data_IF_957810276181
#
_entry.id   IF_957810276181
#
_cell.length_a   1.000
_cell.length_b   1.000
_cell.length_c   1.000
_cell.angle_alpha   90.00
_cell.angle_beta   90.00
_cell.angle_gamma   90.00
#
_symmetry.space_group_name_H-M   'P 1'
#
loop_
_entity.id
_entity.type
_entity.pdbx_description
1 polymer ?
#
# COMPACT_ATOMS: atom_id res chain seq x y z
N UNK A 1 -17.25 -17.85 -8.37
CA UNK A 1 -15.31 -17.72 -7.33
C UNK A 1 -14.68 -18.42 -8.28
N UNK A 2 -14.73 -19.77 -8.96
CA UNK A 2 -13.53 -20.33 -9.40
C UNK A 2 -13.24 -19.90 -10.90
N UNK A 3 -14.07 -19.19 -11.59
CA UNK A 3 -14.01 -18.98 -12.98
C UNK A 3 -12.94 -17.21 -12.97
N UNK A 4 -12.78 -16.90 -11.73
CA UNK A 4 -12.09 -16.00 -11.66
C UNK A 4 -10.55 -15.95 -10.64
N UNK A 5 -10.25 -17.72 -10.68
CA UNK A 5 -9.28 -18.22 -9.97
C UNK A 5 -8.33 -18.26 -11.11
N UNK A 6 -7.08 -17.51 -10.84
CA UNK A 6 -5.96 -18.31 -11.66
C UNK A 6 -5.67 -19.26 -12.33
N UNK A 7 -4.61 -19.95 -13.23
CA UNK A 7 -4.37 -20.82 -13.40
C UNK A 7 -1.98 -20.90 -12.92
N UNK A 8 -2.16 -19.47 -13.21
CA UNK A 8 -0.85 -19.39 -12.30
C UNK A 8 -0.83 -17.93 -12.18
N UNK A 9 -0.05 -17.74 -11.23
CA UNK A 9 0.36 -16.24 -10.29
C UNK A 9 1.58 -15.92 -10.71
N UNK A 10 2.20 -14.46 -11.69
CA UNK A 10 3.07 -14.20 -11.65
C UNK A 10 2.93 -13.40 -10.43
N UNK A 11 3.95 -13.02 -9.35
CA UNK A 11 4.01 -12.27 -8.59
C UNK A 11 5.38 -11.58 -8.46
N UNK A 12 5.45 -10.04 -8.57
CA UNK A 12 6.35 -9.16 -7.93
C UNK A 12 6.21 -8.39 -7.37
N UNK A 13 7.45 -8.20 -6.59
CA UNK A 13 7.39 -7.39 -5.26
C UNK A 13 6.85 -8.20 -4.04
N UNK A 14 7.16 -7.64 -3.07
CA UNK A 14 6.71 -7.69 -1.54
C UNK A 14 5.81 -7.88 -0.93
N UNK A 15 5.30 -7.16 -0.08
CA UNK A 15 3.58 -7.67 0.51
C UNK A 15 3.22 -6.87 0.40
N UNK A 16 1.74 -7.95 -0.46
CA UNK A 16 0.51 -7.16 -0.91
C UNK A 16 -0.30 -6.92 0.87
N UNK A 17 -0.83 -5.37 0.53
CA UNK A 17 -1.50 -4.95 1.69
C UNK A 17 -3.17 -5.50 1.93
N UNK A 18 -3.23 -5.83 0.67
CA UNK A 18 -5.18 -5.97 0.93
C UNK A 18 -4.80 -7.54 1.43
N UNK A 19 -5.21 -7.85 2.98
CA UNK A 19 -5.48 -8.77 3.64
C UNK A 19 -7.01 -9.96 2.67
N UNK A 20 -7.78 -9.27 2.13
CA UNK A 20 -8.68 -10.11 0.77
C UNK A 20 -8.18 -10.05 -0.47
N UNK A 21 -7.07 -9.81 -0.72
CA UNK A 21 -5.99 -9.97 -2.09
C UNK A 21 -5.45 -11.09 -1.74
N UNK A 22 -4.49 -11.22 -0.56
CA UNK A 22 -3.75 -12.62 -0.36
C UNK A 22 -4.91 -13.50 0.40
N UNK A 23 -5.47 -13.19 1.00
CA UNK A 23 -6.59 -14.43 1.07
C UNK A 23 -7.27 -15.42 -0.09
N UNK A 24 -7.84 -14.27 -1.40
CA UNK A 24 -8.03 -14.65 -2.80
C UNK A 24 -7.07 -15.73 -3.10
N UNK A 25 -5.38 -15.35 -3.41
CA UNK A 25 -4.59 -15.85 -3.93
C UNK A 25 -4.55 -16.86 -3.53
N UNK A 26 -3.84 -17.05 -2.25
CA UNK A 26 -4.11 -18.56 -1.24
C UNK A 26 -5.11 -19.39 -1.61
N UNK A 27 -6.52 -19.40 -1.78
CA UNK A 27 -7.94 -19.70 -2.17
C UNK A 27 -7.64 -20.59 -3.70
N UNK A 28 -6.97 -19.56 -4.60
CA UNK A 28 -6.26 -20.33 -6.08
C UNK A 28 -6.18 -21.44 -6.16
N UNK A 29 -4.99 -22.09 -5.08
CA UNK A 29 -3.88 -22.94 -5.23
C UNK A 29 -3.10 -23.09 -6.45
N UNK A 30 -3.56 -21.65 -6.70
CA UNK A 30 -2.62 -21.59 -8.32
C UNK A 30 -1.32 -21.46 -8.23
N UNK A 31 -0.01 -22.61 -8.87
CA UNK A 31 1.20 -22.26 -8.45
C UNK A 31 1.81 -20.57 -8.93
N UNK A 32 2.81 -20.52 -7.69
CA UNK A 32 3.53 -19.48 -7.94
C UNK A 32 4.63 -18.97 -8.68
N UNK A 33 5.20 -17.78 -8.79
CA UNK A 33 6.43 -17.33 -9.83
C UNK A 33 6.67 -16.34 -8.66
N UNK A 34 7.71 -15.99 -7.87
CA UNK A 34 7.86 -14.58 -7.42
C UNK A 34 9.07 -14.29 -8.22
N UNK A 35 9.25 -13.26 -8.26
CA UNK A 35 10.21 -12.27 -9.28
C UNK A 35 10.62 -11.35 -8.29
N UNK A 36 11.89 -11.06 -7.65
CA UNK A 36 12.16 -10.24 -6.20
C UNK A 36 13.97 -9.94 -6.63
N UNK A 37 13.72 -8.82 -6.37
CA UNK A 37 15.70 -8.29 -6.36
C UNK A 37 16.06 -8.90 -4.99
N UNK A 38 15.42 -9.46 -4.18
CA UNK A 38 16.65 -10.31 -3.02
C UNK A 38 15.35 -11.59 -2.89
N UNK A 39 16.36 -12.04 -3.38
CA UNK A 39 16.04 -13.87 -2.91
C UNK A 39 16.32 -14.41 -1.61
N UNK A 40 16.99 -13.53 -0.82
CA UNK A 40 17.41 -14.47 0.79
C UNK A 40 16.27 -13.82 1.75
N UNK A 41 15.26 -12.96 1.22
CA UNK A 41 13.92 -12.75 2.03
C UNK A 41 12.93 -12.94 1.16
N UNK A 42 12.28 -13.67 1.65
CA UNK A 42 11.08 -14.40 0.25
C UNK A 42 9.83 -14.31 1.21
N UNK A 43 9.11 -13.77 1.28
CA UNK A 43 7.56 -14.24 1.54
C UNK A 43 6.86 -14.43 0.57
N UNK A 44 5.99 -15.98 1.04
CA UNK A 44 5.03 -16.56 0.22
C UNK A 44 3.66 -16.08 0.40
N UNK A 45 3.05 -14.85 0.09
CA UNK A 45 1.78 -14.84 0.13
C UNK A 45 0.85 -15.63 -0.04
N UNK A 46 1.27 -16.23 -1.01
CA UNK A 46 0.15 -17.31 -1.81
C UNK A 46 0.12 -18.62 -1.15
N UNK A 47 1.46 -19.03 -0.65
CA UNK A 47 1.27 -20.25 -0.10
C UNK A 47 1.42 -20.92 -1.31
N UNK A 48 1.81 -21.07 -2.04
CA UNK A 48 1.90 -21.62 -3.17
C UNK A 48 3.01 -21.56 -4.26
N UNK A 49 4.50 -20.83 -3.71
CA UNK A 49 5.23 -20.82 -4.43
C UNK A 49 5.76 -22.09 -5.22
N UNK A 50 6.55 -21.98 -5.99
CA UNK A 50 7.07 -23.09 -6.49
C UNK A 50 8.80 -22.47 -7.66
N UNK A 51 8.58 -21.26 -8.10
CA UNK A 51 9.89 -20.94 -8.19
C UNK A 51 10.00 -19.55 -7.75
N UNK A 52 11.03 -19.06 -7.28
CA UNK A 52 11.94 -17.76 -7.25
C UNK A 52 12.66 -17.54 -8.60
N UNK A 53 12.47 -16.63 -9.49
CA UNK A 53 13.15 -15.72 -9.65
C UNK A 53 14.04 -14.20 -9.17
N UNK A 54 15.43 -13.93 -9.34
CA UNK A 54 15.92 -12.70 -8.87
C UNK A 54 16.07 -11.81 -10.06
N UNK A 55 15.91 -10.51 -10.05
CA UNK A 55 16.21 -9.33 -11.12
C UNK A 55 17.40 -8.53 -10.45
N UNK A 56 18.02 -8.31 -11.19
CA UNK A 56 18.59 -6.91 -11.39
C UNK A 56 17.65 -5.81 -11.16
N UNK A 57 18.06 -4.49 -10.81
CA UNK A 57 17.62 -2.95 -10.60
C UNK A 57 17.24 -2.67 -11.98
N UNK A 58 18.11 -3.22 -12.92
CA UNK A 58 18.28 -2.54 -14.38
C UNK A 58 17.70 -3.66 -15.15
N UNK A 59 17.26 -4.68 -14.62
CA UNK A 59 16.44 -5.69 -15.93
C UNK A 59 14.69 -5.04 -16.35
N UNK A 60 14.68 -5.27 -16.96
CA UNK A 60 13.22 -4.98 -18.02
C UNK A 60 12.61 -5.91 -17.79
N UNK A 61 11.30 -5.91 -16.00
CA UNK A 61 11.18 -6.98 -16.33
C UNK A 61 9.73 -7.29 -17.49
N UNK A 62 9.06 -6.26 -18.78
CA UNK A 62 8.75 -6.61 -19.60
C UNK A 62 9.59 -7.58 -20.32
N UNK A 63 10.54 -7.37 -20.45
CA UNK A 63 11.53 -7.92 -21.53
C UNK A 63 11.26 -9.77 -21.09
N UNK A 64 11.81 -9.87 -19.52
CA UNK A 64 11.81 -10.88 -19.54
C UNK A 64 10.50 -12.24 -19.64
N UNK A 65 9.05 -11.29 -19.78
CA UNK A 65 8.20 -12.31 -20.05
C UNK A 65 7.98 -11.92 -21.94
N UNK A 66 8.81 -11.46 -22.71
CA UNK A 66 8.77 -11.04 -24.13
C UNK A 66 8.64 -12.37 -24.89
N UNK A 67 9.36 -13.63 -24.20
CA UNK A 67 9.96 -14.76 -24.88
C UNK A 67 9.12 -15.69 -24.57
N UNK A 68 7.51 -15.74 -23.41
CA UNK A 68 7.22 -16.52 -22.84
C UNK A 68 5.78 -16.51 -24.11
N UNK A 69 5.79 -17.54 -24.82
CA UNK A 69 4.58 -17.56 -25.21
C UNK A 69 3.37 -17.92 -24.48
N UNK A 70 2.84 -16.81 -23.92
CA UNK A 70 1.30 -16.93 -23.57
C UNK A 70 0.43 -17.01 -24.51
N UNK A 71 -0.78 -18.07 -24.54
CA UNK A 71 -2.16 -17.55 -24.86
C UNK A 71 -3.02 -16.98 -24.28
N UNK A 72 -3.49 -16.09 -24.43
CA UNK A 72 -5.14 -15.16 -23.28
C UNK A 72 -5.86 -16.11 -23.23
N UNK A 73 -6.85 -16.48 -22.01
CA UNK A 73 -7.97 -16.47 -22.10
C UNK A 73 -8.59 -15.55 -22.00
N UNK A 74 -9.00 -15.35 -23.19
CA UNK A 74 -10.00 -14.39 -23.42
C UNK A 74 -11.06 -13.94 -23.09
N UNK A 75 -11.68 -15.35 -22.19
CA UNK A 75 -12.90 -15.27 -21.27
C UNK A 75 -12.19 -14.58 -19.84
N UNK A 76 -11.39 -14.97 -18.95
CA UNK A 76 -10.50 -14.73 -18.19
C UNK A 76 -10.50 -13.02 -17.36
N UNK A 77 -9.89 -12.70 -18.62
CA UNK A 77 -9.31 -11.29 -19.09
C UNK A 77 -10.68 -10.28 -19.01
N UNK A 78 -11.81 -10.44 -19.78
CA UNK A 78 -13.27 -10.05 -20.12
C UNK A 78 -13.81 -9.89 -18.76
N UNK A 79 -13.33 -11.01 -17.85
CA UNK A 79 -14.27 -11.08 -16.55
C UNK A 79 -13.70 -10.27 -15.78
N UNK A 80 -12.39 -9.92 -15.84
CA UNK A 80 -11.62 -9.02 -14.70
C UNK A 80 -11.86 -8.21 -15.04
N UNK A 81 -11.58 -7.62 -16.46
CA UNK A 81 -11.71 -6.16 -16.95
C UNK A 81 -13.00 -5.73 -16.43
N UNK A 82 -14.31 -6.61 -16.89
CA UNK A 82 -15.60 -5.76 -16.09
C UNK A 82 -15.84 -5.59 -14.67
N UNK A 83 -15.19 -6.52 -13.66
CA UNK A 83 -15.13 -6.39 -12.45
C UNK A 83 -14.13 -5.36 -11.63
N UNK A 84 -13.07 -5.34 -12.26
CA UNK A 84 -12.45 -4.02 -12.15
C UNK A 84 -12.93 -2.49 -12.50
N UNK A 85 -13.36 -2.13 -13.87
CA UNK A 85 -13.92 -1.35 -14.12
C UNK A 85 -15.20 -0.83 -12.72
N UNK A 86 -16.27 -2.36 -12.44
CA UNK A 86 -17.00 -2.06 -11.78
C UNK A 86 -16.42 -1.21 -10.28
N UNK A 87 -15.39 -2.08 -9.54
CA UNK A 87 -14.40 -1.76 -9.07
C UNK A 87 -14.09 -0.06 -8.55
N UNK A 88 -13.65 0.30 -9.88
CA UNK A 88 -12.93 1.50 -10.05
C UNK A 88 -14.28 2.73 -9.87
N UNK A 89 -14.98 2.19 -10.54
CA UNK A 89 -16.56 3.47 -10.62
C UNK A 89 -17.25 3.53 -9.18
N UNK A 90 -17.24 2.27 -8.22
CA UNK A 90 -17.40 2.42 -7.64
C UNK A 90 -17.08 2.98 -6.50
N UNK A 91 -15.52 3.03 -6.47
CA UNK A 91 -14.47 3.84 -5.38
C UNK A 91 -14.51 5.18 -6.19
N UNK A 92 -14.93 5.47 -7.23
CA UNK A 92 -15.09 6.93 -8.05
C UNK A 92 -16.29 7.65 -7.20
N UNK A 93 -17.31 6.73 -7.07
CA UNK A 93 -18.63 7.08 -6.97
C UNK A 93 -19.03 7.20 -5.56
N UNK A 94 -17.87 6.68 -4.57
CA UNK A 94 -17.56 6.76 -3.34
C UNK A 94 -17.97 8.67 -3.07
N UNK A 95 -18.91 8.76 -2.16
CA UNK A 95 -18.69 9.58 -1.00
C UNK A 95 -18.94 9.84 0.28
N UNK A 96 -17.51 9.43 1.37
CA UNK A 96 -17.11 8.74 2.51
C UNK A 96 -18.02 10.05 3.32
N UNK A 97 -18.51 10.00 4.61
CA UNK A 97 -18.71 11.01 5.20
C UNK A 97 -17.22 11.66 5.49
N UNK A 98 -17.23 12.45 6.40
CA UNK A 98 -16.06 13.10 7.52
C UNK A 98 -15.21 12.06 8.20
N UNK A 99 -14.50 11.66 7.86
CA UNK A 99 -13.13 10.35 8.32
C UNK A 99 -12.22 10.33 7.84
N UNK A 100 -11.31 9.39 8.07
CA UNK A 100 -9.24 9.22 7.97
C UNK A 100 -9.68 8.61 6.35
N UNK A 101 -10.87 7.65 5.97
CA UNK A 101 -11.01 7.85 4.43
C UNK A 101 -11.82 8.60 3.78
N UNK A 102 -12.39 9.55 4.19
CA UNK A 102 -12.70 11.32 3.31
C UNK A 102 -11.25 11.88 3.71
N UNK A 103 -10.42 12.10 4.48
CA UNK A 103 -9.11 12.68 4.30
C UNK A 103 -8.55 12.63 3.55
N UNK A 104 -8.54 11.30 3.23
CA UNK A 104 -7.07 10.54 2.17
C UNK A 104 -7.65 10.96 0.99
N UNK A 105 -8.92 10.61 0.81
CA UNK A 105 -9.88 10.72 -0.80
C UNK A 105 -9.36 12.46 -1.18
N UNK A 106 -9.64 12.86 -0.33
CA UNK A 106 -9.70 14.44 -0.70
C UNK A 106 -8.40 15.16 -0.71
N UNK A 107 -6.93 14.53 0.04
CA UNK A 107 -5.87 14.80 -0.18
C UNK A 107 -5.22 14.24 -1.57
N UNK A 108 -5.63 12.74 -1.88
CA UNK A 108 -5.35 12.27 -3.28
C UNK A 108 -5.52 13.07 -4.41
N UNK A 109 -6.85 13.85 -4.35
CA UNK A 109 -8.03 14.76 -4.89
C UNK A 109 -6.85 16.14 -4.98
N UNK A 110 -6.26 16.25 -4.22
CA UNK A 110 -5.38 17.68 -4.25
C UNK A 110 -4.43 17.42 -4.74
N UNK A 111 -3.37 15.95 -4.77
CA UNK A 111 -2.30 15.89 -4.91
C UNK A 111 -2.49 15.48 -6.88
N UNK A 112 -3.72 15.13 -6.84
CA UNK A 112 -3.63 15.25 -9.00
C UNK A 112 -3.51 16.34 -9.10
N UNK A 113 -4.32 17.57 -9.19
CA UNK A 113 -4.16 18.67 -9.14
C UNK A 113 -2.63 19.45 -8.93
N UNK A 114 -1.59 19.13 -8.58
CA UNK A 114 -0.58 19.50 -8.21
C UNK A 114 0.66 19.05 -9.22
N UNK A 115 1.08 20.34 -10.18
CA UNK A 115 1.86 19.86 -10.82
C UNK A 115 3.41 19.83 -10.47
N UNK A 116 3.96 19.62 -8.94
CA UNK A 116 4.55 19.08 -7.64
C UNK A 116 5.53 18.07 -7.91
N UNK A 117 6.53 17.74 -8.14
CA UNK A 117 7.08 16.38 -7.98
C UNK A 117 6.88 16.02 -6.03
N UNK A 118 5.59 15.41 -5.46
CA UNK A 118 5.74 14.95 -3.77
C UNK A 118 6.08 13.66 -3.80
N UNK A 119 7.21 13.39 -2.81
CA UNK A 119 7.36 11.94 -2.14
C UNK A 119 6.16 12.23 -0.82
N UNK A 120 5.21 11.02 -0.94
CA UNK A 120 4.01 10.85 -0.39
C UNK A 120 4.63 9.48 0.80
N UNK A 121 4.33 9.38 1.69
CA UNK A 121 4.93 8.82 2.74
C UNK A 121 3.80 8.37 3.41
N UNK A 122 3.01 6.79 3.27
CA UNK A 122 1.82 6.53 4.16
C UNK A 122 2.08 5.83 5.50
N UNK A 123 1.87 6.02 6.60
CA UNK A 123 1.93 4.96 7.70
C UNK A 123 1.02 4.14 7.69
N UNK A 124 1.49 3.03 7.88
CA UNK A 124 0.80 1.67 8.26
C UNK A 124 -0.86 1.66 8.92
N UNK A 125 -1.42 0.95 8.61
CA UNK A 125 -2.47 0.72 9.32
C UNK A 125 -4.04 1.18 8.22
N UNK A 126 -4.50 2.51 8.89
CA UNK A 126 -5.36 2.71 7.80
C UNK A 126 -4.67 3.50 6.60
N UNK A 127 -4.21 4.27 7.29
CA UNK A 127 -3.57 5.56 6.09
C UNK A 127 -2.97 4.64 4.88
N UNK A 128 -2.39 3.49 4.73
CA UNK A 128 -1.97 3.17 3.62
C UNK A 128 -2.94 2.15 3.01
N UNK A 129 -4.31 1.76 4.07
CA UNK A 129 -4.76 0.78 3.13
C UNK A 129 -5.91 1.81 2.44
N UNK A 130 -6.40 3.51 2.68
CA UNK A 130 -6.95 4.41 2.12
C UNK A 130 -5.80 4.76 0.87
N UNK A 131 -4.70 4.25 1.05
CA UNK A 131 -3.65 4.92 -0.09
C UNK A 131 -3.92 3.75 -1.56
N UNK A 132 -4.06 2.74 -0.44
CA UNK A 132 -4.45 1.43 -2.08
C UNK A 132 -5.61 1.91 -2.75
N UNK A 133 -6.52 2.63 -2.59
CA UNK A 133 -8.09 2.71 -2.94
C UNK A 133 -7.55 4.65 -3.78
N UNK A 134 -6.66 4.93 -3.55
CA UNK A 134 -7.21 6.61 -3.82
C UNK A 134 -6.01 6.96 -4.72
N UNK A 135 -4.92 6.67 -4.25
CA UNK A 135 -3.45 6.78 -4.65
C UNK A 135 -3.03 6.36 -5.93
N UNK A 136 -2.82 7.20 -7.32
CA UNK A 136 -2.90 6.89 -8.26
C UNK A 136 -1.10 7.15 -8.98
N UNK A 137 -0.15 7.52 -7.58
CA UNK A 137 1.62 7.70 -7.86
C UNK A 137 2.26 6.78 -7.06
N UNK A 138 3.45 6.81 -6.76
CA UNK A 138 4.20 5.97 -6.04
C UNK A 138 4.29 6.33 -4.42
N UNK A 139 3.94 5.57 -3.69
CA UNK A 139 3.67 5.95 -2.10
C UNK A 139 4.78 4.96 -1.60
N UNK A 140 5.37 5.36 -0.93
CA UNK A 140 6.34 5.03 0.48
C UNK A 140 5.73 4.40 1.24
N UNK A 141 6.19 3.33 2.26
CA UNK A 141 5.73 2.76 3.42
C UNK A 141 6.71 2.11 3.89
N UNK A 142 6.77 1.98 5.27
CA UNK A 142 7.58 0.68 5.52
C UNK A 142 7.09 -0.21 6.30
N UNK A 143 7.18 -1.47 4.98
CA UNK A 143 5.97 -2.56 4.62
C UNK A 143 7.21 -3.99 5.41
N UNK A 144 8.29 -3.98 6.09
CA UNK A 144 9.02 -4.88 5.90
C UNK A 144 8.18 -5.74 7.67
N UNK A 145 7.67 -5.25 8.57
CA UNK A 145 7.44 -5.55 10.23
C UNK A 145 5.91 -5.09 9.89
N UNK A 146 5.67 -4.05 9.09
CA UNK A 146 4.13 -3.75 9.16
C UNK A 146 3.58 -2.85 10.72
N UNK A 147 4.61 -2.51 11.41
CA UNK A 147 4.52 -1.97 12.71
C UNK A 147 4.03 0.14 12.45
N UNK A 148 3.56 0.53 13.59
CA UNK A 148 3.11 1.93 13.25
C UNK A 148 3.79 2.53 13.64
N UNK A 149 5.44 2.27 13.98
CA UNK A 149 6.47 3.13 14.21
C UNK A 149 7.24 3.15 12.99
N UNK A 150 8.48 4.30 13.50
CA UNK A 150 9.32 4.97 12.31
C UNK A 150 8.80 5.36 11.02
N UNK A 151 7.61 5.77 10.89
CA UNK A 151 6.94 6.42 9.68
C UNK A 151 7.55 7.97 9.50
N UNK A 152 6.98 8.53 10.68
CA UNK A 152 7.17 9.93 10.86
C UNK A 152 9.24 9.81 10.58
N UNK A 153 10.07 9.27 11.16
CA UNK A 153 11.21 9.32 11.12
C UNK A 153 11.92 9.00 9.48
N UNK A 154 11.27 7.93 9.26
CA UNK A 154 11.48 7.50 8.01
C UNK A 154 11.28 8.78 6.88
N UNK A 155 10.45 9.39 6.81
CA UNK A 155 9.76 10.77 6.24
C UNK A 155 10.25 12.08 6.38
N UNK A 156 10.83 12.17 8.04
CA UNK A 156 11.80 13.51 8.17
C UNK A 156 13.28 12.93 7.37
N UNK A 157 13.63 11.57 7.61
CA UNK A 157 14.91 11.13 6.71
C UNK A 157 15.49 11.43 5.65
N UNK A 158 14.14 11.48 5.38
CA UNK A 158 14.03 11.22 3.41
C UNK A 158 13.91 12.58 3.15
N UNK A 159 13.48 13.81 4.06
CA UNK A 159 12.94 15.37 3.64
C UNK A 159 14.73 16.13 3.86
N UNK A 160 15.32 15.25 4.80
CA UNK A 160 16.34 15.88 4.98
C UNK A 160 17.45 15.52 3.71
N UNK A 161 17.41 14.03 2.96
CA UNK A 161 18.39 13.63 1.81
C UNK A 161 17.54 14.26 1.19
N UNK A 162 16.47 14.68 0.63
CA UNK A 162 15.58 15.55 -0.53
C UNK A 162 15.87 16.56 -0.62
N UNK A 163 16.42 17.87 0.08
CA UNK A 163 16.05 19.27 0.63
C UNK A 163 15.17 20.14 -0.27
N UNK A 164 15.14 19.72 -1.61
CA UNK A 164 14.14 20.71 -2.96
C UNK A 164 13.02 19.74 -3.49
N UNK A 165 13.02 18.58 -2.47
CA UNK A 165 12.01 18.31 -2.57
C UNK A 165 10.59 18.29 -1.63
N UNK A 166 9.38 18.24 -2.05
CA UNK A 166 8.07 18.54 -0.74
C UNK A 166 8.27 16.96 -0.52
N UNK A 167 7.98 16.81 0.49
CA UNK A 167 7.17 15.44 1.68
C UNK A 167 6.41 15.40 2.48
N UNK A 168 5.60 14.63 2.25
CA UNK A 168 4.15 14.63 2.81
C UNK A 168 4.26 13.24 3.38
N UNK A 169 4.05 13.40 4.70
CA UNK A 169 3.95 12.24 5.86
C UNK A 169 2.17 12.22 6.05
N UNK A 170 1.49 11.13 5.47
CA UNK A 170 0.37 10.96 6.25
C UNK A 170 0.51 9.70 6.82
N UNK A 171 -0.05 10.01 8.83
CA UNK A 171 0.11 9.18 9.61
C UNK A 171 -0.86 9.12 10.61
N UNK A 172 -1.29 8.49 11.44
CA UNK A 172 -2.40 8.02 12.45
C UNK A 172 -2.23 8.89 13.61
N UNK A 173 -2.40 9.21 14.52
CA UNK A 173 -2.26 9.68 15.88
C UNK A 173 -1.48 8.55 16.79
N UNK A 174 -1.86 7.37 17.09
CA UNK A 174 -1.08 6.33 17.74
C UNK A 174 0.22 6.37 17.26
N UNK A 175 0.45 6.18 15.51
CA UNK A 175 1.84 6.37 14.63
C UNK A 175 2.55 7.23 14.94
N UNK A 176 1.53 8.34 15.40
CA UNK A 176 2.50 9.44 15.38
C UNK A 176 3.17 9.54 17.04
N UNK A 177 2.22 9.22 17.82
CA UNK A 177 3.04 9.65 19.08
C UNK A 177 3.90 8.32 19.42
N UNK A 178 3.68 7.13 18.59
CA UNK A 178 5.15 6.18 18.96
C UNK A 178 6.39 6.80 18.24
N UNK A 179 6.47 7.70 17.31
CA UNK A 179 7.85 8.52 17.04
C UNK A 179 7.90 9.84 16.49
N UNK A 180 7.02 10.91 17.42
CA UNK A 180 7.30 12.17 17.60
C UNK A 180 8.47 12.87 18.06
N UNK A 181 9.68 12.00 18.24
CA UNK A 181 10.68 12.68 18.53
C UNK A 181 11.62 12.55 17.36
N UNK A 182 11.09 12.25 16.23
CA UNK A 182 11.70 12.38 14.87
C UNK A 182 11.42 14.01 14.21
N UNK A 183 10.42 14.69 14.95
CA UNK A 183 10.35 16.37 15.18
C UNK A 183 11.11 16.89 15.51
N UNK A 184 12.10 16.61 16.72
CA UNK A 184 13.15 17.13 17.11
C UNK A 184 14.81 17.31 16.68
N UNK A 185 14.32 16.92 15.58
CA UNK A 185 15.57 17.20 14.83
C UNK A 185 15.97 18.56 14.05
N UNK A 186 17.16 19.21 14.68
CA UNK A 186 17.33 20.22 14.01
C UNK A 186 18.29 20.78 12.62
N UNK A 187 18.08 19.33 11.97
CA UNK A 187 18.33 19.31 10.56
C UNK A 187 16.89 19.22 9.67
N UNK A 188 16.02 19.40 10.27
CA UNK A 188 14.50 18.91 9.67
C UNK A 188 14.63 20.90 8.55
N UNK A 189 14.64 20.67 7.62
CA UNK A 189 13.95 21.58 6.40
C UNK A 189 12.35 21.92 6.75
N UNK A 190 12.20 23.26 5.73
CA UNK A 190 10.91 23.59 5.88
C UNK A 190 9.95 22.30 4.58
N UNK A 191 10.54 21.55 3.93
CA UNK A 191 10.02 20.94 2.85
C UNK A 191 9.27 19.52 3.31
N UNK A 192 9.14 19.38 4.68
CA UNK A 192 8.20 18.01 5.24
C UNK A 192 6.86 18.72 5.82
N UNK A 193 6.23 17.74 4.99
CA UNK A 193 4.56 18.23 5.69
C UNK A 193 4.42 16.86 6.52
N UNK A 194 3.02 16.98 7.38
CA UNK A 194 2.79 15.55 8.15
C UNK A 194 1.23 16.16 8.13
N UNK A 195 0.33 14.89 7.58
CA UNK A 195 -1.29 15.16 7.81
C UNK A 195 -1.39 13.70 8.92
N UNK A 196 -1.56 14.74 10.03
CA UNK A 196 -2.25 14.25 11.27
C UNK A 196 -3.70 13.71 10.98
N UNK A 197 -3.77 12.57 10.84
CA UNK A 197 -5.35 11.95 10.95
C UNK A 197 -5.58 11.53 12.30
N UNK A 198 -6.18 12.16 13.12
CA UNK A 198 -6.50 11.86 14.92
C UNK A 198 -8.21 11.42 14.74
N UNK A 199 -8.24 10.02 15.08
CA UNK A 199 -9.46 9.82 14.75
C UNK A 199 -9.46 8.54 16.75
N UNK A 200 -9.13 9.45 17.51
CA UNK A 200 -9.10 9.27 19.12
C UNK A 200 -8.84 8.14 19.39
N UNK A 201 -8.13 7.39 18.69
CA UNK A 201 -7.89 6.19 18.80
C UNK A 201 -7.08 5.02 17.90
N UNK A 202 -7.14 3.75 17.99
CA UNK A 202 -6.92 2.88 17.20
C UNK A 202 -8.29 2.47 16.36
N UNK A 203 -8.39 3.11 15.33
CA UNK A 203 -9.70 3.39 14.41
C UNK A 203 -9.30 1.55 13.66
N UNK A 204 -8.32 0.70 13.48
CA UNK A 204 -8.45 -0.28 13.01
C UNK A 204 -8.85 -1.44 13.63
N UNK A 205 -8.96 -1.54 14.99
CA UNK A 205 -9.83 -2.17 15.55
C UNK A 205 -10.91 -2.20 16.18
N UNK A 206 -11.68 -1.27 15.48
CA UNK A 206 -13.30 -1.22 15.16
C UNK A 206 -13.63 -1.92 14.21
N UNK A 207 -12.84 -2.87 13.12
CA UNK A 207 -12.56 -3.56 12.41
C UNK A 207 -12.09 -4.56 12.61
N UNK A 208 -11.94 -5.17 13.95
CA UNK A 208 -11.10 -6.56 14.13
C UNK A 208 -12.27 -7.20 14.56
N UNK A 209 -13.49 -8.19 14.00
CA UNK A 209 -14.08 -8.71 14.03
C UNK A 209 -13.75 -9.64 15.75
N UNK A 210 -14.48 -9.14 16.31
CA UNK A 210 -14.83 -10.08 18.42
C UNK A 210 -13.56 -9.13 19.09
N UNK A 211 -13.20 -8.22 18.42
CA UNK A 211 -12.52 -7.04 19.90
C UNK A 211 -13.50 -6.33 20.30
N UNK A 212 -13.60 -6.24 21.72
CA UNK A 212 -14.83 -5.28 22.16
C UNK A 212 -14.75 -4.12 22.25
N UNK A 213 -15.23 -2.83 21.77
CA UNK A 213 -15.06 -1.91 22.24
C UNK A 213 -15.27 -1.50 23.98
N UNK A 214 -14.54 -1.62 24.09
CA UNK A 214 -14.12 -0.62 25.58
C UNK A 214 -13.61 0.51 25.67
N UNK A 215 -13.11 1.36 26.60
CA UNK A 215 -12.86 2.82 26.88
C UNK A 215 -11.21 2.60 26.35
N UNK A 216 -10.60 1.01 26.51
CA UNK A 216 -9.28 1.41 26.16
C UNK A 216 -9.09 1.17 24.68
N UNK A 217 -10.03 1.16 23.89
CA UNK A 217 -9.53 1.22 22.39
C UNK A 217 -9.76 3.28 22.43
N UNK A 218 -10.32 3.46 22.78
CA UNK A 218 -10.50 5.08 23.18
C UNK A 218 -8.82 5.59 23.88
N UNK A 219 -8.40 6.49 23.08
CA UNK A 219 -7.35 7.59 23.72
C UNK A 219 -7.34 8.78 23.65
#
# INVERSE_FOLDING_TARGET
ISSYHPNLIIYIGDTLVSKRGRQFLRQSQAPTILFTQDATHVADPTQHLVMIEEYGRDDDLVSLFADIAITPDQTFISLWNERLQHATQTIADLQPEYSYRWAVKYLEEQLDDLYLDIYVHYANSMAVRYATLYANHYVYCNRGVNGIEGTLSTSAGFSIASPDDLVLCVIGDLSFFYDQNALWNRNLGGNLRVMLVNDHGGGIFANVKGMPHNDETDI
#
